data_IF_286865796166
#
_entry.id   IF_286865796166
#
_cell.length_a   1.000
_cell.length_b   1.000
_cell.length_c   1.000
_cell.angle_alpha   90.00
_cell.angle_beta   90.00
_cell.angle_gamma   90.00
#
_symmetry.space_group_name_H-M   'P 1'
#
loop_
_entity.id
_entity.type
_entity.pdbx_description
1 polymer ?
#
# COMPACT_ATOMS: atom_id res chain seq x y z
N UNK A 1 1.96 15.18 21.32
CA UNK A 1 1.55 16.12 20.28
C UNK A 1 2.24 15.26 19.35
N UNK A 2 1.52 13.78 19.03
CA UNK A 2 1.82 13.15 17.94
C UNK A 2 1.77 13.22 16.85
N UNK A 3 2.44 13.81 15.65
CA UNK A 3 1.86 13.33 14.05
C UNK A 3 1.77 11.97 13.83
N UNK A 4 0.45 11.85 13.49
CA UNK A 4 -0.55 11.01 12.79
C UNK A 4 0.54 10.33 11.42
N UNK A 5 2.20 10.00 11.68
CA UNK A 5 3.10 10.07 10.97
C UNK A 5 3.98 8.42 11.05
N UNK A 6 4.60 8.26 9.78
CA UNK A 6 5.30 6.97 10.02
C UNK A 6 6.38 7.08 10.72
N UNK A 7 6.84 6.17 11.86
CA UNK A 7 8.49 6.46 12.40
C UNK A 7 9.20 5.20 12.47
N UNK A 8 10.02 5.39 11.44
CA UNK A 8 11.08 3.84 11.28
C UNK A 8 11.33 3.60 12.61
N UNK A 9 11.76 4.24 13.98
CA UNK A 9 12.61 4.35 14.42
C UNK A 9 11.47 4.36 15.86
N UNK A 10 11.86 3.53 17.06
CA UNK A 10 11.13 3.34 18.22
C UNK A 10 11.12 4.56 19.00
N UNK A 11 10.08 5.32 19.66
CA UNK A 11 10.28 6.15 20.02
C UNK A 11 8.81 6.27 21.67
N UNK A 12 9.29 7.08 21.91
CA UNK A 12 8.38 6.76 23.29
C UNK A 12 6.93 7.83 23.23
N UNK A 13 5.99 7.50 23.02
CA UNK A 13 4.70 7.60 23.17
C UNK A 13 4.65 9.41 24.27
N UNK A 14 3.42 10.00 24.44
CA UNK A 14 3.15 11.37 25.19
C UNK A 14 2.67 9.93 26.87
N UNK A 15 3.01 9.01 26.17
CA UNK A 15 2.21 8.24 27.72
C UNK A 15 3.13 7.40 28.62
N UNK A 16 4.41 7.34 28.00
CA UNK A 16 6.04 6.53 27.82
C UNK A 16 5.77 5.56 27.34
N UNK A 17 5.01 4.76 26.41
CA UNK A 17 5.56 3.78 26.14
C UNK A 17 5.67 3.84 24.39
N UNK A 18 6.67 2.64 24.68
CA UNK A 18 7.60 2.59 23.40
C UNK A 18 6.83 2.09 22.25
N UNK A 19 7.04 3.35 21.28
CA UNK A 19 5.90 2.62 19.81
C UNK A 19 6.45 2.89 18.89
N UNK A 20 6.61 2.47 17.76
CA UNK A 20 7.40 2.14 16.29
C UNK A 20 6.13 2.53 15.05
N UNK A 21 6.11 2.83 14.07
CA UNK A 21 5.60 2.82 12.90
C UNK A 21 4.49 3.74 12.88
N UNK A 22 3.84 3.18 12.89
CA UNK A 22 2.14 4.33 12.77
C UNK A 22 1.69 3.95 13.81
N UNK A 23 2.14 4.44 14.95
CA UNK A 23 1.68 4.34 16.68
C UNK A 23 1.80 3.04 17.20
N UNK A 24 2.02 1.67 16.54
CA UNK A 24 1.99 0.00 17.38
C UNK A 24 2.98 0.37 18.84
N UNK A 25 1.90 -0.14 19.76
CA UNK A 25 2.92 0.03 20.92
C UNK A 25 3.49 -1.28 21.19
N UNK A 26 4.61 -1.41 21.78
CA UNK A 26 5.78 -2.29 22.11
C UNK A 26 5.46 -2.88 23.21
N UNK A 27 5.07 -4.25 23.29
CA UNK A 27 4.90 -4.81 24.63
C UNK A 27 6.53 -5.78 24.64
N UNK A 28 6.93 -6.71 25.58
CA UNK A 28 8.25 -7.12 25.65
C UNK A 28 8.08 -8.09 24.95
N UNK A 29 7.19 -8.52 24.33
CA UNK A 29 6.96 -9.52 23.05
C UNK A 29 6.42 -9.40 21.83
N UNK A 30 5.79 -8.35 21.08
CA UNK A 30 6.13 -8.20 20.33
C UNK A 30 6.96 -7.39 19.53
N UNK A 31 7.78 -6.72 20.09
CA UNK A 31 8.69 -5.67 18.87
C UNK A 31 10.66 -6.40 19.77
N UNK A 32 10.56 -7.60 20.39
CA UNK A 32 11.55 -8.26 20.49
C UNK A 32 12.29 -8.59 19.60
N UNK A 33 11.80 -8.90 18.49
CA UNK A 33 12.40 -9.36 16.99
C UNK A 33 12.86 -8.05 16.20
N UNK A 34 11.85 -6.88 16.57
CA UNK A 34 12.10 -5.90 15.73
C UNK A 34 13.61 -5.32 15.59
N UNK A 35 14.04 -4.62 14.37
CA UNK A 35 15.24 -3.99 14.45
C UNK A 35 15.13 -3.23 13.76
N UNK A 36 14.45 -1.67 14.49
CA UNK A 36 14.54 -0.61 13.93
C UNK A 36 15.63 0.15 12.79
N UNK A 37 15.54 0.53 12.13
CA UNK A 37 15.05 1.52 11.03
C UNK A 37 13.67 0.32 10.51
N UNK A 38 12.80 0.57 10.89
CA UNK A 38 11.48 -0.83 10.33
C UNK A 38 10.67 -0.23 8.43
N UNK A 39 10.48 -0.65 7.61
CA UNK A 39 10.36 -0.05 6.59
C UNK A 39 8.90 0.04 6.74
N UNK A 40 8.29 0.64 5.83
CA UNK A 40 6.62 1.30 5.93
C UNK A 40 6.05 0.12 5.85
N UNK A 41 6.21 -0.96 5.06
CA UNK A 41 5.85 -1.93 4.88
C UNK A 41 5.64 -2.86 6.14
N UNK A 42 6.78 -2.92 6.79
CA UNK A 42 6.66 -3.02 8.49
C UNK A 42 5.48 -2.87 9.42
N UNK A 43 5.91 -1.51 9.11
CA UNK A 43 4.70 -0.61 10.03
C UNK A 43 3.13 -0.93 9.56
N UNK A 44 2.95 -1.22 8.43
CA UNK A 44 1.69 -1.58 7.95
C UNK A 44 1.47 -2.71 8.16
N UNK A 45 2.38 -3.86 8.35
CA UNK A 45 1.70 -4.42 9.21
C UNK A 45 1.62 -5.13 10.63
N UNK A 46 2.20 -4.09 11.11
CA UNK A 46 2.32 -4.05 12.07
C UNK A 46 0.88 -3.04 12.82
N UNK A 47 0.31 -2.41 11.87
CA UNK A 47 -0.89 -1.32 12.34
C UNK A 47 -2.13 -2.30 11.66
N UNK A 48 -1.86 -3.37 10.47
CA UNK A 48 -2.94 -3.96 9.98
C UNK A 48 -3.12 -5.37 11.47
N UNK A 49 -2.42 -5.59 12.16
CA UNK A 49 -2.09 -6.57 13.43
C UNK A 49 -3.10 -5.59 14.25
N UNK A 50 -3.13 -4.63 14.52
CA UNK A 50 -3.28 -3.50 15.75
C UNK A 50 -4.51 -3.24 15.50
N UNK A 51 -4.99 -3.29 13.80
CA UNK A 51 -6.72 -2.96 13.94
C UNK A 51 -7.50 -4.34 13.76
N UNK A 52 -6.89 -5.08 13.76
CA UNK A 52 -7.82 -6.64 13.74
C UNK A 52 -8.64 -6.69 14.98
N UNK A 53 -8.54 -6.18 16.42
CA UNK A 53 -9.55 -5.87 17.13
C UNK A 53 -10.60 -5.43 17.00
N UNK A 54 -10.22 -3.87 16.42
CA UNK A 54 -11.10 -2.66 16.48
C UNK A 54 -12.14 -3.42 14.89
N UNK A 55 -11.58 -4.07 13.90
CA UNK A 55 -12.50 -4.64 12.85
C UNK A 55 -13.53 -5.69 13.47
N UNK A 56 -12.86 -6.35 14.71
CA UNK A 56 -13.71 -7.70 14.99
C UNK A 56 -14.96 -6.66 15.90
N UNK A 57 -14.43 -5.58 16.67
CA UNK A 57 -15.46 -5.12 17.55
C UNK A 57 -16.47 -4.22 17.06
N UNK A 58 -16.60 -3.38 15.58
CA UNK A 58 -16.92 -2.57 14.93
C UNK A 58 -17.55 -3.94 13.91
N UNK A 59 -17.58 -4.92 13.66
CA UNK A 59 -18.18 -5.48 12.85
C UNK A 59 -19.26 -6.36 13.64
N UNK A 60 -18.90 -6.96 14.85
CA UNK A 60 -19.76 -7.29 15.85
C UNK A 60 -20.78 -6.58 16.28
N UNK A 61 -21.18 -4.99 16.31
CA UNK A 61 -21.80 -4.26 16.74
C UNK A 61 -22.85 -3.45 15.79
N UNK A 62 -22.26 -3.55 14.19
CA UNK A 62 -22.92 -3.05 13.02
C UNK A 62 -22.44 -4.05 11.99
N UNK A 63 -22.52 -4.70 11.95
CA UNK A 63 -22.36 -6.14 10.48
C UNK A 63 -23.45 -5.40 9.02
N UNK A 64 -24.10 -4.81 9.59
CA UNK A 64 -24.88 -4.08 8.20
C UNK A 64 -24.35 -2.96 7.51
N UNK A 65 -23.11 -1.97 8.26
CA UNK A 65 -22.81 -0.91 7.57
C UNK A 65 -21.92 -1.49 6.14
N UNK A 66 -21.76 -0.24 5.26
CA UNK A 66 -20.82 -0.51 4.18
C UNK A 66 -19.33 0.32 4.89
N UNK A 67 -18.53 -0.52 3.66
CA UNK A 67 -17.20 -0.30 3.63
C UNK A 67 -16.55 1.30 4.21
N UNK A 68 -17.04 2.13 3.68
CA UNK A 68 -16.72 3.58 3.92
C UNK A 68 -16.77 3.83 5.64
N UNK A 69 -18.84 3.49 5.66
CA UNK A 69 -18.89 3.27 6.97
C UNK A 69 -18.23 2.60 8.02
N UNK A 70 -17.81 1.26 7.97
CA UNK A 70 -17.23 0.45 8.76
C UNK A 70 -15.20 0.92 8.55
N UNK A 71 -14.89 1.15 7.79
CA UNK A 71 -13.70 2.41 8.08
C UNK A 71 -13.59 3.12 8.81
N UNK A 72 -14.63 4.27 8.37
CA UNK A 72 -14.40 5.13 9.33
C UNK A 72 -14.89 4.99 10.73
N UNK A 73 -15.57 3.71 11.44
CA UNK A 73 -15.65 3.48 12.72
C UNK A 73 -14.40 2.59 13.24
N UNK A 74 -13.54 2.05 12.12
CA UNK A 74 -12.58 1.02 12.30
C UNK A 74 -11.53 2.31 13.37
N UNK A 75 -11.74 2.95 12.33
CA UNK A 75 -10.37 4.36 12.38
C UNK A 75 -10.83 5.10 13.68
N UNK A 76 -12.20 5.24 14.02
CA UNK A 76 -12.84 6.12 15.32
C UNK A 76 -12.44 5.05 16.33
N UNK A 77 -12.47 3.67 16.59
CA UNK A 77 -12.07 2.58 17.63
C UNK A 77 -11.04 2.68 17.72
N UNK A 78 -10.06 2.44 16.76
CA UNK A 78 -8.65 2.29 16.87
C UNK A 78 -8.47 3.88 17.75
N UNK A 79 -8.90 4.85 17.47
CA UNK A 79 -8.16 6.07 18.56
C UNK A 79 -8.92 6.47 19.90
N UNK A 80 -10.36 5.48 19.98
CA UNK A 80 -10.95 5.91 21.10
C UNK A 80 -11.12 4.79 21.86
N UNK A 81 -10.82 3.55 21.68
CA UNK A 81 -10.98 2.23 22.01
C UNK A 81 -12.47 1.85 21.77
N UNK A 82 -12.56 0.89 21.45
CA UNK A 82 -14.13 -0.09 21.41
C UNK A 82 -15.07 0.16 22.31
N UNK A 83 -14.60 0.02 23.81
CA UNK A 83 -16.38 0.35 25.08
C UNK A 83 -15.95 1.99 24.85
N UNK A 84 -15.41 3.29 24.48
CA UNK A 84 -16.06 4.22 24.17
C UNK A 84 -17.05 4.35 22.42
N UNK A 85 -16.51 3.51 21.73
CA UNK A 85 -17.27 3.33 20.59
C UNK A 85 -18.74 3.03 21.29
N UNK A 86 -18.74 1.78 21.49
CA UNK A 86 -19.97 1.08 22.28
C UNK A 86 -20.76 1.94 23.08
N UNK A 87 -20.23 2.12 23.81
CA UNK A 87 -21.21 3.25 24.92
C UNK A 87 -21.31 4.94 23.96
N UNK A 88 -20.64 4.98 22.63
CA UNK A 88 -21.06 6.52 22.60
C UNK A 88 -22.51 6.58 21.20
N UNK A 89 -22.84 8.05 21.82
CA UNK A 89 -23.99 8.15 21.02
C UNK A 89 -23.66 8.51 19.00
N UNK A 90 -22.68 7.70 18.72
CA UNK A 90 -22.02 8.04 17.39
C UNK A 90 -23.02 6.77 17.04
N UNK A 91 -22.13 5.56 17.90
CA UNK A 91 -23.20 3.92 17.51
C UNK A 91 -24.27 3.95 17.71
N UNK A 92 -24.74 4.67 18.85
CA UNK A 92 -26.49 4.55 18.93
C UNK A 92 -27.21 5.00 17.56
N UNK A 93 -26.86 6.21 16.87
CA UNK A 93 -27.10 6.32 16.02
C UNK A 93 -26.69 5.53 14.29
N UNK A 94 -25.33 5.15 14.31
CA UNK A 94 -25.39 4.49 13.19
C UNK A 94 -26.28 2.88 14.08
N UNK A 95 -26.61 2.14 14.98
CA UNK A 95 -27.46 1.35 15.46
C UNK A 95 -28.73 1.62 14.49
N UNK A 96 -29.14 2.93 15.01
CA UNK A 96 -30.51 3.42 14.46
C UNK A 96 -30.77 3.47 12.63
N UNK A 97 -29.49 3.47 12.23
CA UNK A 97 -29.29 3.75 11.20
C UNK A 97 -29.51 5.43 10.28
N UNK A 98 -29.66 6.32 11.88
CA UNK A 98 -29.53 7.66 11.34
C UNK A 98 -28.35 8.51 11.09
N UNK A 99 -27.58 7.96 10.12
CA UNK A 99 -26.51 7.93 9.72
C UNK A 99 -26.11 9.59 9.64
N UNK A 100 -26.96 10.26 8.84
CA UNK A 100 -26.59 11.57 8.73
C UNK A 100 -26.44 12.32 10.22
N UNK A 101 -27.78 12.00 11.34
CA UNK A 101 -27.12 12.17 13.14
C UNK A 101 -25.42 12.03 13.45
N UNK A 102 -25.33 10.71 12.86
CA UNK A 102 -24.23 9.52 13.64
C UNK A 102 -23.32 10.60 12.73
N UNK A 103 -23.49 11.05 12.13
CA UNK A 103 -22.00 11.65 11.13
C UNK A 103 -21.25 13.36 12.08
N UNK A 104 -22.78 13.78 12.44
CA UNK A 104 -22.62 14.94 13.39
C UNK A 104 -21.32 14.34 14.98
N UNK A 105 -22.08 13.65 15.27
CA UNK A 105 -21.46 12.80 16.51
C UNK A 105 -19.57 12.73 16.26
N UNK A 106 -19.01 12.40 15.20
CA UNK A 106 -17.79 12.44 15.49
C UNK A 106 -17.02 13.63 15.58
N UNK A 107 -17.55 15.11 15.57
CA UNK A 107 -17.65 16.26 15.71
C UNK A 107 -16.93 16.33 17.57
N UNK A 108 -17.85 15.89 18.17
CA UNK A 108 -17.78 15.58 19.76
C UNK A 108 -16.36 15.72 20.32
N UNK A 109 -15.84 14.24 19.46
CA UNK A 109 -14.95 13.74 19.93
C UNK A 109 -13.76 14.09 19.77
N UNK A 110 -13.09 15.37 20.14
CA UNK A 110 -11.86 16.58 19.51
C UNK A 110 -11.42 17.00 20.81
N UNK A 111 -11.45 17.07 22.12
CA UNK A 111 -11.16 17.17 22.82
C UNK A 111 -10.34 15.97 24.07
N UNK A 112 -8.98 16.77 24.61
CA UNK A 112 -8.04 15.63 25.79
C UNK A 112 -7.65 16.59 26.94
N UNK A 113 -8.15 16.44 28.02
CA UNK A 113 -7.77 16.97 29.30
C UNK A 113 -9.15 18.71 28.74
N UNK A 114 -10.33 18.37 28.56
CA UNK A 114 -11.18 20.03 28.49
C UNK A 114 -10.85 20.72 27.39
N UNK A 115 -9.46 20.52 26.37
CA UNK A 115 -9.05 21.32 25.56
C UNK A 115 -9.58 20.33 24.01
N UNK A 116 -9.61 21.45 23.18
CA UNK A 116 -9.78 21.08 21.99
C UNK A 116 -8.01 20.50 21.45
N UNK A 117 -8.16 19.37 20.44
CA UNK A 117 -7.15 19.02 20.10
C UNK A 117 -6.54 19.20 18.40
N UNK A 118 -6.18 20.17 17.72
CA UNK A 118 -6.34 20.49 16.42
C UNK A 118 -6.19 19.69 16.08
N UNK A 119 -5.64 17.92 15.94
CA UNK A 119 -4.95 17.14 15.12
C UNK A 119 -6.89 16.53 15.10
N UNK A 120 -7.31 15.93 16.46
CA UNK A 120 -8.47 15.14 16.75
C UNK A 120 -9.56 15.88 15.70
N UNK A 121 -9.70 17.23 15.33
CA UNK A 121 -10.33 17.78 14.88
C UNK A 121 -9.98 17.57 13.31
N UNK A 122 -9.30 17.28 13.09
CA UNK A 122 -8.76 17.29 11.83
C UNK A 122 -9.05 15.50 11.16
N UNK A 123 -8.56 14.42 12.49
CA UNK A 123 -9.55 13.42 12.14
C UNK A 123 -10.86 13.07 12.24
N UNK A 124 -11.72 13.50 12.79
CA UNK A 124 -13.14 13.10 12.80
C UNK A 124 -13.45 13.60 11.76
N UNK A 125 -12.99 14.99 11.15
CA UNK A 125 -13.16 15.82 10.06
C UNK A 125 -13.47 14.40 9.28
N UNK A 126 -11.91 13.76 8.94
CA UNK A 126 -12.06 12.56 8.10
C UNK A 126 -12.52 11.73 7.68
N UNK A 127 -12.73 10.94 8.98
CA UNK A 127 -13.69 10.07 9.55
C UNK A 127 -14.75 10.34 9.09
N UNK A 128 -15.63 11.79 9.58
CA UNK A 128 -16.87 11.74 9.42
C UNK A 128 -16.86 11.41 7.65
N UNK A 129 -16.31 12.23 6.89
CA UNK A 129 -16.26 12.65 5.43
C UNK A 129 -16.20 11.01 4.32
N UNK A 130 -15.32 10.32 5.13
CA UNK A 130 -15.33 9.01 4.96
C UNK A 130 -16.92 8.14 5.52
N UNK A 131 -17.05 8.08 6.50
CA UNK A 131 -18.09 7.72 6.43
C UNK A 131 -19.92 8.13 5.65
N UNK A 132 -19.63 9.12 5.83
CA UNK A 132 -20.73 10.24 4.89
C UNK A 132 -20.64 9.61 3.27
N UNK A 133 -19.21 8.90 2.78
CA UNK A 133 -19.71 8.32 1.42
C UNK A 133 -20.08 7.70 1.21
N UNK A 134 -20.96 8.11 0.18
CA UNK A 134 -21.87 6.96 -0.48
C UNK A 134 -23.10 7.33 -0.29
N UNK A 135 -23.75 8.81 0.41
CA UNK A 135 -25.27 9.06 0.46
C UNK A 135 -25.32 10.23 -0.16
N UNK A 136 -24.43 10.51 -1.22
CA UNK A 136 -24.42 11.30 -2.32
C UNK A 136 -25.51 10.71 -3.49
N UNK A 137 -25.00 9.20 -3.85
CA UNK A 137 -25.58 8.69 -5.09
C UNK A 137 -27.29 7.76 -4.23
N UNK A 138 -27.49 8.24 -3.32
CA UNK A 138 -28.64 7.01 -2.64
C UNK A 138 -29.90 8.45 -3.10
N UNK A 139 -30.21 8.92 -4.39
CA UNK A 139 -31.36 9.01 -4.38
C UNK A 139 -32.64 8.29 -5.69
N UNK A 140 -31.67 7.19 -5.89
CA UNK A 140 -32.13 6.72 -6.92
C UNK A 140 -32.41 4.72 -6.75
N UNK A 141 -33.85 5.04 -5.84
CA UNK A 141 -34.39 3.83 -6.77
C UNK A 141 -34.74 2.39 -5.85
N UNK A 142 -35.79 2.08 -5.23
CA UNK A 142 -36.23 0.82 -4.31
C UNK A 142 -36.57 0.27 -5.26
N UNK A 143 -36.02 -1.48 -4.34
CA UNK A 143 -36.06 -2.56 -4.47
C UNK A 143 -35.82 -3.78 -5.27
N UNK A 144 -35.51 -4.68 -4.97
CA UNK A 144 -34.96 -6.03 -4.92
C UNK A 144 -34.89 -6.71 -6.07
N UNK A 145 -33.25 -6.59 -6.50
CA UNK A 145 -32.85 -7.56 -7.00
C UNK A 145 -31.31 -7.60 -7.19
N UNK A 146 -30.81 -6.65 -6.59
CA UNK A 146 -29.41 -6.09 -7.03
C UNK A 146 -28.51 -6.34 -6.28
N UNK A 147 -29.01 -7.92 -5.25
CA UNK A 147 -27.66 -8.36 -4.67
C UNK A 147 -26.57 -9.34 -5.47
N UNK A 148 -26.95 -9.33 -6.52
CA UNK A 148 -25.50 -10.23 -7.35
C UNK A 148 -25.11 -9.21 -8.04
N UNK A 149 -25.36 -7.87 -8.45
CA UNK A 149 -24.84 -6.87 -9.09
C UNK A 149 -24.11 -6.23 -8.50
N UNK A 150 -24.14 -6.28 -6.64
CA UNK A 150 -22.76 -5.24 -5.86
C UNK A 150 -21.91 -6.14 -5.24
N UNK A 151 -21.94 -7.43 -5.68
CA UNK A 151 -20.68 -7.83 -5.29
C UNK A 151 -19.57 -7.77 -6.62
N UNK A 152 -19.58 -7.60 -7.57
CA UNK A 152 -19.35 -7.05 -8.74
C UNK A 152 -18.74 -5.67 -8.49
N UNK A 153 -19.79 -4.93 -8.25
CA UNK A 153 -19.37 -3.26 -7.77
C UNK A 153 -19.00 -3.07 -6.92
N UNK A 154 -18.52 -3.70 -5.73
CA UNK A 154 -17.66 -3.65 -4.85
C UNK A 154 -16.19 -4.34 -4.91
N UNK A 155 -16.15 -5.20 -5.91
CA UNK A 155 -14.92 -6.06 -6.64
C UNK A 155 -14.19 -4.80 -7.28
N UNK A 156 -15.10 -4.28 -8.02
CA UNK A 156 -14.72 -3.31 -8.86
C UNK A 156 -14.28 -2.12 -8.54
N UNK A 157 -14.75 -1.77 -6.98
CA UNK A 157 -14.86 -0.10 -5.95
C UNK A 157 -13.73 -0.69 -5.70
N UNK A 158 -13.30 -2.00 -5.01
CA UNK A 158 -11.78 -2.46 -4.08
C UNK A 158 -10.86 -2.37 -5.70
N UNK A 159 -11.00 -2.63 -6.60
CA UNK A 159 -10.32 -2.82 -7.57
C UNK A 159 -9.40 -1.12 -8.07
N UNK A 160 -10.90 -0.09 -8.42
CA UNK A 160 -10.76 1.36 -8.20
C UNK A 160 -9.84 1.93 -7.40
N UNK A 161 -10.22 1.53 -5.94
CA UNK A 161 -9.32 1.98 -4.76
C UNK A 161 -7.87 1.17 -4.54
N UNK A 162 -8.01 0.27 -5.33
CA UNK A 162 -5.88 -0.63 -5.37
C UNK A 162 -5.53 0.40 -6.56
N UNK A 163 -6.45 0.78 -7.47
CA UNK A 163 -5.73 1.55 -8.89
C UNK A 163 -5.43 2.88 -8.22
N UNK A 164 -6.30 3.39 -7.57
CA UNK A 164 -6.04 4.79 -6.83
C UNK A 164 -4.89 5.16 -5.61
N UNK A 165 -5.15 3.51 -4.75
CA UNK A 165 -3.90 3.88 -3.72
C UNK A 165 -3.06 2.56 -4.58
N UNK A 166 -1.54 2.55 -5.32
CA UNK A 166 -0.99 2.33 -6.20
C UNK A 166 -0.42 0.61 -5.77
N UNK A 167 -1.09 -0.25 -6.27
CA UNK A 167 -0.98 -1.90 -6.10
C UNK A 167 1.24 -1.40 -6.00
N UNK A 168 1.39 -2.36 -4.65
CA UNK A 168 2.21 -2.90 -4.18
C UNK A 168 2.97 -4.35 -4.74
N UNK A 169 4.26 -4.01 -5.17
CA UNK A 169 4.89 -5.08 -5.65
C UNK A 169 5.30 -6.06 -4.52
N UNK A 170 4.71 -7.91 -4.62
CA UNK A 170 4.93 -8.72 -3.44
C UNK A 170 6.59 -8.90 -3.32
N UNK A 171 6.91 -9.49 -1.94
CA UNK A 171 8.17 -9.86 -1.93
C UNK A 171 9.05 -10.81 -3.01
N UNK A 172 8.55 -11.58 -3.49
CA UNK A 172 8.81 -12.25 -4.16
C UNK A 172 9.23 -11.63 -5.27
N UNK A 173 8.41 -10.54 -5.97
CA UNK A 173 8.91 -9.39 -7.01
C UNK A 173 10.01 -7.99 -6.40
N UNK A 174 10.29 -7.91 -5.44
CA UNK A 174 11.12 -7.28 -4.65
C UNK A 174 12.82 -8.13 -4.65
N UNK A 175 12.42 -9.41 -3.80
CA UNK A 175 13.79 -10.16 -4.22
C UNK A 175 14.04 -10.39 -5.37
N UNK A 176 13.34 -10.62 -6.66
CA UNK A 176 14.15 -10.71 -7.81
C UNK A 176 14.65 -9.56 -8.37
N UNK A 177 13.70 -8.41 -8.66
CA UNK A 177 14.84 -7.17 -8.58
C UNK A 177 16.13 -6.82 -8.28
N UNK A 178 15.80 -6.94 -6.43
CA UNK A 178 16.99 -6.86 -5.76
C UNK A 178 18.70 -7.92 -6.18
N UNK A 179 17.91 -9.35 -6.65
CA UNK A 179 18.86 -9.87 -7.37
C UNK A 179 19.81 -9.64 -8.57
N UNK A 180 18.74 -9.09 -9.07
CA UNK A 180 19.33 -9.10 -10.55
C UNK A 180 19.86 -7.30 -10.45
N UNK A 181 19.70 -6.53 -10.35
CA UNK A 181 20.22 -5.27 -9.87
C UNK A 181 21.63 -5.18 -9.01
N UNK A 182 21.76 -5.71 -7.36
CA UNK A 182 22.81 -5.97 -6.87
C UNK A 182 22.97 -4.78 -6.14
N UNK A 183 23.23 -4.90 -5.09
CA UNK A 183 22.95 -4.32 -3.94
C UNK A 183 24.66 -3.27 -3.81
N UNK A 184 24.62 -1.94 -3.82
CA UNK A 184 25.97 -1.26 -3.86
C UNK A 184 25.77 0.11 -2.32
N UNK A 185 26.30 -0.27 -1.69
CA UNK A 185 26.47 0.40 -0.36
C UNK A 185 26.97 2.11 -0.43
N UNK A 186 27.93 2.01 -1.63
CA UNK A 186 28.57 3.41 -1.94
C UNK A 186 28.28 4.12 -3.18
N UNK A 187 28.13 5.22 -3.47
CA UNK A 187 27.83 5.69 -5.13
C UNK A 187 29.21 5.13 -6.28
N UNK A 188 28.70 4.82 -7.19
CA UNK A 188 28.75 4.43 -8.33
C UNK A 188 28.32 5.01 -9.29
N UNK A 189 29.09 5.18 -10.31
CA UNK A 189 28.88 5.57 -11.63
C UNK A 189 28.28 4.33 -12.32
N UNK A 190 27.00 4.48 -13.02
CA UNK A 190 26.51 3.88 -14.17
C UNK A 190 27.69 3.31 -15.33
N UNK A 191 27.14 2.36 -16.19
CA UNK A 191 27.42 3.03 -17.44
C UNK A 191 27.50 3.78 -18.21
N UNK A 192 26.85 4.62 -18.23
CA UNK A 192 26.57 6.10 -18.69
C UNK A 192 26.84 7.07 -17.81
N UNK A 193 27.91 6.90 -16.49
CA UNK A 193 28.64 7.86 -16.16
C UNK A 193 27.61 8.57 -14.89
N UNK A 194 26.20 8.39 -15.04
CA UNK A 194 25.20 9.43 -14.00
C UNK A 194 25.31 8.02 -12.78
N UNK A 195 25.46 8.98 -11.93
CA UNK A 195 26.02 8.62 -10.04
C UNK A 195 24.45 7.88 -9.46
N UNK A 196 25.02 6.50 -9.12
CA UNK A 196 23.95 5.78 -8.42
C UNK A 196 24.19 4.84 -7.19
N UNK A 197 23.48 4.60 -6.86
CA UNK A 197 23.56 3.50 -5.51
C UNK A 197 22.38 3.00 -4.90
N UNK A 198 22.65 1.89 -3.77
CA UNK A 198 21.86 0.70 -3.89
C UNK A 198 21.47 -0.60 -4.74
N UNK A 199 20.19 -0.24 -5.01
CA UNK A 199 19.98 -1.16 -6.52
C UNK A 199 19.76 -0.61 -7.69
N UNK A 200 20.33 0.41 -7.70
CA UNK A 200 20.31 1.34 -9.23
C UNK A 200 19.25 3.02 -8.96
N UNK A 201 19.53 3.04 -7.65
CA UNK A 201 19.38 4.69 -7.42
C UNK A 201 19.53 5.76 -7.91
N UNK A 202 18.80 6.30 -9.08
CA UNK A 202 19.51 6.98 -10.01
C UNK A 202 19.16 8.68 -9.61
N UNK A 203 20.96 9.15 -9.31
CA UNK A 203 20.65 10.29 -8.64
C UNK A 203 20.57 11.59 -9.62
N UNK A 204 20.48 11.71 -10.39
CA UNK A 204 19.93 12.80 -12.11
C UNK A 204 18.18 12.12 -11.56
N UNK A 205 17.64 11.03 -11.61
CA UNK A 205 16.51 11.37 -11.65
C UNK A 205 15.88 11.67 -10.66
N UNK A 206 16.12 10.81 -9.16
CA UNK A 206 15.36 10.62 -8.37
C UNK A 206 16.19 12.17 -6.95
N UNK A 207 17.27 12.43 -7.68
CA UNK A 207 17.92 13.37 -6.26
C UNK A 207 18.23 12.71 -4.79
N UNK A 208 19.53 12.39 -4.87
CA UNK A 208 20.43 11.69 -3.83
C UNK A 208 21.21 13.41 -2.99
N UNK A 209 20.45 14.69 -2.64
CA UNK A 209 21.23 15.57 -2.02
C UNK A 209 21.01 15.29 -0.36
N UNK A 210 20.21 13.98 -0.20
CA UNK A 210 19.62 13.67 1.31
C UNK A 210 20.64 12.19 1.55
N UNK A 211 21.52 11.49 0.44
CA UNK A 211 21.72 10.52 0.90
C UNK A 211 23.17 10.20 1.31
N UNK A 212 23.41 9.93 2.24
CA UNK A 212 25.08 9.51 3.01
C UNK A 212 25.09 8.10 3.07
N UNK A 213 26.44 8.07 2.24
CA UNK A 213 27.05 6.35 1.89
C UNK A 213 28.07 6.22 2.57
N UNK A 214 28.49 5.01 3.41
CA UNK A 214 27.96 4.09 2.44
C UNK A 214 26.25 4.16 3.20
N UNK A 215 25.23 3.31 2.36
CA UNK A 215 24.16 2.78 3.07
C UNK A 215 23.65 1.40 3.26
N UNK A 216 22.96 0.94 4.68
CA UNK A 216 22.86 -0.28 4.91
C UNK A 216 21.77 -0.96 3.52
N UNK A 217 21.59 -2.17 3.53
CA UNK A 217 20.62 -2.71 2.71
C UNK A 217 19.28 -2.55 2.81
N UNK A 218 18.63 -2.02 3.93
CA UNK A 218 17.25 -1.89 4.20
C UNK A 218 17.43 -0.31 4.08
N UNK A 219 18.47 0.43 4.30
CA UNK A 219 18.24 1.74 2.95
C UNK A 219 18.33 1.69 1.75
N UNK A 220 18.84 1.03 1.10
CA UNK A 220 18.68 0.55 0.04
C UNK A 220 17.52 0.31 -0.65
N UNK A 221 16.51 -0.82 -0.31
CA UNK A 221 15.58 -1.64 -0.36
C UNK A 221 14.55 -0.11 -0.16
N UNK A 222 14.51 0.77 0.82
CA UNK A 222 13.87 1.66 1.12
C UNK A 222 14.02 2.71 -0.24
N UNK A 223 14.92 3.16 -1.00
CA UNK A 223 15.04 3.46 -1.87
C UNK A 223 14.67 2.71 -3.20
N UNK A 224 14.89 1.42 -3.18
CA UNK A 224 14.10 0.52 -4.34
C UNK A 224 12.49 0.48 -4.44
N UNK A 225 11.91 0.48 -3.17
CA UNK A 225 10.40 0.66 -2.91
C UNK A 225 10.03 1.78 -3.47
N UNK A 226 10.87 2.77 -3.22
CA UNK A 226 10.25 4.71 -3.84
C UNK A 226 10.45 4.57 -5.11
N UNK A 227 11.90 4.38 -5.73
CA UNK A 227 12.00 4.35 -7.22
C UNK A 227 10.99 3.04 -8.18
N UNK A 228 10.23 2.28 -7.09
CA UNK A 228 9.62 1.18 -7.64
C UNK A 228 8.13 1.41 -7.90
N UNK A 229 7.74 2.60 -7.29
CA UNK A 229 5.71 3.82 -7.52
C UNK A 229 6.11 4.06 -9.08
N UNK A 230 6.42 4.32 -9.74
CA UNK A 230 6.38 4.73 -10.84
C UNK A 230 6.32 4.11 -11.68
N UNK A 231 6.55 2.80 -11.73
CA UNK A 231 6.61 1.54 -12.78
C UNK A 231 5.44 0.74 -11.75
N UNK A 232 5.32 0.32 -10.63
CA UNK A 232 3.90 -0.25 -10.14
C UNK A 232 2.85 0.60 -11.05
N UNK A 233 2.73 2.10 -10.93
CA UNK A 233 1.65 2.90 -11.50
C UNK A 233 1.54 2.80 -12.75
N UNK A 234 2.61 2.73 -13.49
CA UNK A 234 2.91 2.24 -15.12
C UNK A 234 2.36 0.94 -15.54
N UNK A 235 2.42 -0.43 -14.71
CA UNK A 235 1.92 -1.68 -14.64
C UNK A 235 0.10 -1.38 -14.66
N UNK A 236 0.32 -1.01 -12.95
CA UNK A 236 -1.20 -1.19 -12.40
C UNK A 236 -2.32 -0.03 -13.33
N UNK A 237 -2.11 1.02 -14.34
CA UNK A 237 -3.24 1.96 -14.61
C UNK A 237 -3.31 0.88 -15.94
N UNK A 238 -2.18 -0.42 -16.90
CA UNK A 238 -2.00 -1.08 -18.16
C UNK A 238 -2.92 -2.61 -17.88
N UNK A 239 -3.10 -2.91 -16.78
CA UNK A 239 -3.01 -4.38 -16.41
C UNK A 239 -4.10 -4.53 -15.18
N UNK A 240 -5.03 -4.73 -14.40
CA UNK A 240 -5.16 -3.80 -12.80
C UNK A 240 -5.65 -5.61 -12.66
N UNK A 241 -6.02 -6.49 -13.71
CA UNK A 241 -6.81 -7.47 -13.42
C UNK A 241 -5.63 -8.58 -13.10
N UNK A 242 -3.94 -8.32 -13.54
CA UNK A 242 -3.67 -9.58 -13.31
C UNK A 242 -3.20 -10.27 -12.23
N UNK A 243 -2.67 -11.09 -11.70
CA UNK A 243 -2.46 -11.54 -9.86
C UNK A 243 -1.24 -10.92 -9.45
N UNK A 244 -0.83 -11.29 -8.46
CA UNK A 244 0.19 -10.44 -7.94
C UNK A 244 1.58 -10.72 -8.08
N UNK A 245 1.59 -11.99 -8.52
CA UNK A 245 2.76 -12.91 -8.89
C UNK A 245 3.11 -12.19 -10.47
N UNK A 246 2.37 -11.91 -11.46
CA UNK A 246 2.24 -11.31 -12.78
C UNK A 246 2.23 -9.91 -12.60
N UNK A 247 1.76 -9.56 -11.72
CA UNK A 247 2.08 -7.78 -10.84
C UNK A 247 3.74 -7.94 -11.10
N UNK A 248 4.02 -8.53 -9.84
CA UNK A 248 5.62 -8.37 -9.37
C UNK A 248 6.41 -8.94 -11.13
N UNK A 249 6.58 -9.50 -11.73
CA UNK A 249 7.40 -10.33 -13.04
C UNK A 249 7.16 -8.98 -13.93
N UNK A 250 6.01 -8.39 -13.84
CA UNK A 250 5.68 -7.26 -14.84
C UNK A 250 6.57 -6.09 -14.61
N UNK A 251 6.55 -5.83 -13.35
CA UNK A 251 6.74 -4.33 -12.26
C UNK A 251 8.50 -4.75 -12.22
N UNK A 252 9.13 -5.99 -12.28
CA UNK A 252 10.52 -6.26 -12.51
C UNK A 252 10.98 -6.00 -13.84
N UNK A 253 10.26 -6.48 -14.66
CA UNK A 253 10.30 -5.88 -16.22
C UNK A 253 10.24 -4.82 -16.30
N UNK A 254 9.63 -4.11 -16.32
CA UNK A 254 9.21 -2.01 -16.72
C UNK A 254 10.07 -1.58 -15.56
N UNK A 255 10.83 -2.39 -14.30
CA UNK A 255 11.87 -1.15 -13.56
C UNK A 255 13.46 -1.71 -14.50
N UNK A 256 13.24 -3.11 -15.23
CA UNK A 256 14.89 -2.56 -16.29
C UNK A 256 14.28 -2.21 -17.53
N UNK A 257 13.27 -2.35 -18.38
CA UNK A 257 13.21 -1.50 -19.66
C UNK A 257 12.69 -0.07 -19.10
N UNK A 258 11.83 0.09 -18.63
CA UNK A 258 11.46 1.39 -18.27
C UNK A 258 9.73 0.77 -19.20
N UNK A 259 9.02 1.88 -18.53
CA UNK A 259 7.83 2.04 -18.45
C UNK A 259 6.67 1.78 -20.39
N UNK A 260 8.04 2.56 -21.12
CA UNK A 260 7.63 2.59 -22.81
C UNK A 260 7.69 1.45 -23.38
N UNK A 261 8.71 0.48 -23.19
CA UNK A 261 9.34 -0.96 -23.55
C UNK A 261 7.98 -1.95 -23.93
N UNK A 262 7.51 -1.86 -22.04
CA UNK A 262 6.52 -2.11 -21.82
C UNK A 262 5.24 -1.90 -22.30
N UNK A 263 4.76 -0.72 -22.46
CA UNK A 263 3.36 -0.65 -23.49
C UNK A 263 3.54 -0.67 -24.78
N UNK A 264 4.39 -0.70 -25.87
CA UNK A 264 4.78 -0.82 -27.31
C UNK A 264 4.86 -2.89 -27.06
N UNK A 265 5.13 -3.50 -26.22
CA UNK A 265 5.49 -4.61 -26.48
C UNK A 265 4.52 -5.95 -26.57
N UNK A 266 4.93 -6.69 -27.12
CA UNK A 266 3.96 -7.81 -27.71
C UNK A 266 3.88 -8.70 -25.92
N UNK A 267 4.19 -8.80 -25.16
CA UNK A 267 4.18 -9.33 -23.95
C UNK A 267 2.93 -8.38 -23.26
N UNK A 268 2.78 -7.01 -23.29
CA UNK A 268 1.59 -6.33 -22.62
C UNK A 268 0.60 -6.71 -24.08
N UNK A 269 0.41 -7.07 -24.83
CA UNK A 269 -0.59 -7.32 -25.41
C UNK A 269 -1.00 -8.72 -25.25
N UNK A 270 -0.31 -9.72 -25.38
CA UNK A 270 -0.97 -11.07 -24.81
C UNK A 270 -1.56 -10.99 -23.64
N UNK A 271 -0.64 -9.87 -22.47
CA UNK A 271 -1.23 -10.14 -20.97
C UNK A 271 -2.58 -9.21 -20.95
N UNK A 272 -3.02 -8.28 -21.64
CA UNK A 272 -4.57 -7.53 -22.34
C UNK A 272 -5.09 -8.84 -22.46
N UNK A 273 -4.77 -9.59 -23.79
CA UNK A 273 -5.75 -10.61 -24.08
C UNK A 273 -5.64 -12.08 -23.14
N UNK A 274 -5.32 -11.75 -21.77
CA UNK A 274 -5.11 -12.93 -21.13
C UNK A 274 -4.71 -14.04 -21.06
N UNK A 275 -4.03 -13.99 -22.57
CA UNK A 275 -2.93 -15.04 -22.90
C UNK A 275 -1.83 -15.00 -22.16
N UNK A 276 -1.69 -16.00 -21.49
CA UNK A 276 -0.73 -15.76 -20.08
C UNK A 276 0.47 -16.83 -20.99
N UNK A 277 0.23 -17.56 -21.88
CA UNK A 277 0.95 -18.66 -21.86
C UNK A 277 2.51 -18.40 -23.29
N UNK A 278 0.67 -17.39 -24.33
CA UNK A 278 2.05 -16.33 -25.17
C UNK A 278 2.68 -15.39 -24.49
N UNK A 279 2.04 -14.35 -23.54
CA UNK A 279 2.90 -13.53 -22.82
C UNK A 279 4.15 -14.06 -22.05
N UNK A 280 4.02 -15.48 -21.30
CA UNK A 280 5.11 -15.97 -21.13
C UNK A 280 6.22 -16.23 -21.59
N UNK A 281 6.18 -16.82 -23.01
CA UNK A 281 7.22 -16.97 -24.11
C UNK A 281 7.76 -15.62 -24.28
N UNK A 282 7.41 -14.30 -24.36
CA UNK A 282 7.70 -12.72 -24.73
C UNK A 282 8.96 -12.25 -24.38
N UNK A 283 9.15 -12.53 -22.65
CA UNK A 283 10.21 -12.38 -21.60
C UNK A 283 11.40 -12.86 -22.65
N UNK A 284 11.60 -13.96 -22.85
CA UNK A 284 13.17 -14.71 -23.39
C UNK A 284 13.29 -13.80 -24.62
N UNK A 285 12.31 -12.81 -25.34
CA UNK A 285 12.86 -11.90 -26.63
C UNK A 285 13.42 -11.06 -25.86
N UNK A 286 13.39 -10.03 -24.31
CA UNK A 286 13.98 -8.94 -24.34
C UNK A 286 15.27 -9.36 -23.38
N UNK A 287 16.24 -10.28 -23.76
CA UNK A 287 17.49 -10.68 -23.30
C UNK A 287 18.52 -10.03 -24.11
N UNK A 288 18.47 -8.82 -25.19
CA UNK A 288 19.11 -7.98 -26.35
C UNK A 288 19.29 -6.56 -25.70
N UNK A 289 20.85 -6.34 -25.28
CA UNK A 289 21.26 -5.16 -25.34
C UNK A 289 22.71 -4.59 -26.12
N UNK A 290 22.63 -3.20 -27.00
CA UNK A 290 23.69 -2.86 -28.01
C UNK A 290 23.47 -3.86 -28.88
N UNK A 291 22.62 -4.72 -29.60
CA UNK A 291 22.48 -5.92 -30.83
C UNK A 291 23.04 -7.18 -30.20
N UNK A 292 22.93 -7.24 -29.26
CA UNK A 292 23.73 -8.53 -28.70
C UNK A 292 23.42 -9.27 -27.08
N UNK A 293 23.09 -10.51 -27.33
CA UNK A 293 21.92 -10.98 -26.22
C UNK A 293 23.04 -11.09 -25.00
N UNK A 294 22.55 -11.08 -23.98
CA UNK A 294 23.28 -10.83 -22.63
C UNK A 294 22.79 -11.64 -21.46
N UNK A 295 23.67 -12.53 -21.30
CA UNK A 295 23.27 -13.98 -20.28
C UNK A 295 22.32 -13.60 -19.21
N UNK A 296 23.33 -12.56 -18.42
CA UNK A 296 22.27 -11.93 -17.26
C UNK A 296 20.98 -11.24 -17.32
N UNK A 297 20.31 -10.87 -18.65
CA UNK A 297 19.00 -10.64 -18.94
C UNK A 297 18.20 -11.59 -19.23
N UNK A 298 19.14 -12.98 -20.07
CA UNK A 298 18.46 -14.47 -19.81
C UNK A 298 18.00 -14.97 -18.74
N UNK A 299 19.16 -15.00 -17.63
CA UNK A 299 18.45 -15.20 -16.40
C UNK A 299 17.90 -15.00 -16.04
N UNK A 300 17.90 -12.87 -15.78
CA UNK A 300 16.17 -12.26 -15.45
C UNK A 300 15.13 -12.34 -15.95
N UNK A 301 14.89 -12.87 -17.36
CA UNK A 301 13.92 -13.09 -18.21
C UNK A 301 13.35 -14.10 -17.64
N UNK A 302 14.29 -15.49 -17.66
CA UNK A 302 13.86 -16.52 -17.12
C UNK A 302 13.05 -16.80 -15.77
N UNK A 303 13.82 -15.76 -15.04
CA UNK A 303 13.24 -15.63 -13.23
C UNK A 303 11.78 -14.86 -13.33
N UNK A 304 11.44 -13.85 -14.27
CA UNK A 304 10.32 -13.31 -14.40
C UNK A 304 9.36 -14.12 -14.93
N UNK A 305 9.59 -14.60 -15.95
CA UNK A 305 8.64 -15.45 -16.52
C UNK A 305 8.34 -16.66 -15.44
N UNK A 306 9.05 -17.45 -14.76
CA UNK A 306 8.80 -18.15 -13.31
C UNK A 306 7.56 -17.68 -12.53
N UNK A 307 8.19 -16.46 -12.17
CA UNK A 307 7.14 -15.68 -11.07
C UNK A 307 6.32 -15.67 -11.61
N UNK A 308 5.78 -15.08 -13.17
CA UNK A 308 4.58 -14.45 -13.77
C UNK A 308 3.75 -16.01 -14.08
N UNK A 309 4.27 -17.12 -13.81
CA UNK A 309 3.95 -18.63 -14.36
C UNK A 309 3.49 -19.18 -13.09
N UNK A 310 3.33 -18.75 -11.59
CA UNK A 310 3.35 -18.87 -10.91
C UNK A 310 2.19 -18.86 -9.83
N UNK A 311 1.10 -19.16 -9.77
CA UNK A 311 -0.17 -19.07 -8.85
C UNK A 311 -0.17 -19.31 -7.66
#
# INVERSE_FOLDING_TARGET
MVSEGFFANFYDDDTGIRTIGYGHNCNAQDCSNLRPPISQTQAINLLLQDLVQFQTCVHDQVPFVNDNQFAALVSFAFNVGCGNLESSTLLKYVKAREYSAAATEFGKWVRADERVVPALVTRRARERALFLRGFADSLLIIHSSVMTALSDLLSVLLLIVALVSGRNINKAGVALIELSEGFRANFYGDPVGIRTIGYGHNCKAQGCSSIHAPISKSQGEALLHKDLVQFQNCVQSRVPFVTDNQFAALVSFTFNLGCGNLQSSTLLKYVKAKNYSAAAKEFAKWVYAGGHKLPGLVTRRARERALFLKK
#
